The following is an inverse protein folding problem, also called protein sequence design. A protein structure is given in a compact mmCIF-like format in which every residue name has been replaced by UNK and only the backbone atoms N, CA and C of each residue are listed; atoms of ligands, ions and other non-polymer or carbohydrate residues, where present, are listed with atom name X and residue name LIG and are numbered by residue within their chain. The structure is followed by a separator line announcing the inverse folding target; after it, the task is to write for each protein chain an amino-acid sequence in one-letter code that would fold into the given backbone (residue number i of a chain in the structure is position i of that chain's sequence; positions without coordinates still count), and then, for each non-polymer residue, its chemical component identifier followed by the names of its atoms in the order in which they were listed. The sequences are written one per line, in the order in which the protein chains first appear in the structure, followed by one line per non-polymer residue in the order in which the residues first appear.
data_IF_025643491185
#
_entry.id   IF_025643491185
#
_cell.length_a   1.000
_cell.length_b   1.000
_cell.length_c   1.000
_cell.angle_alpha   90.00
_cell.angle_beta   90.00
_cell.angle_gamma   90.00
#
_symmetry.space_group_name_H-M   'P 1'
#
loop_
_entity.id
_entity.type
_entity.pdbx_description
1 polymer ?
#
# COMPACT_ATOMS: atom_id res chain seq x y z
N UNK A 1 12.74 11.03 -4.43
CA UNK A 1 13.36 11.04 -5.55
C UNK A 1 12.37 11.03 -6.72
N UNK A 2 10.67 10.54 -6.79
CA UNK A 2 10.22 10.95 -8.23
C UNK A 2 10.02 12.12 -8.25
N UNK A 3 9.58 13.03 -7.17
CA UNK A 3 9.11 14.76 -7.36
C UNK A 3 10.58 15.30 -8.26
N UNK A 4 11.74 14.94 -7.51
CA UNK A 4 12.40 15.96 -8.02
C UNK A 4 13.03 15.38 -9.62
N UNK A 5 12.66 14.55 -10.00
CA UNK A 5 12.96 13.82 -11.31
C UNK A 5 11.73 15.14 -12.48
N UNK A 6 10.83 15.23 -11.53
CA UNK A 6 9.46 15.71 -12.28
C UNK A 6 9.10 17.00 -11.74
N UNK A 7 9.81 18.31 -11.80
CA UNK A 7 9.65 19.06 -10.88
C UNK A 7 8.30 19.85 -11.52
N UNK A 8 7.29 19.46 -12.36
CA UNK A 8 5.93 19.93 -12.67
C UNK A 8 4.99 19.26 -11.84
N UNK A 9 4.89 18.01 -11.43
CA UNK A 9 4.54 16.76 -11.27
C UNK A 9 3.94 16.93 -9.87
N UNK A 10 2.48 17.30 -9.96
CA UNK A 10 1.65 17.24 -8.47
C UNK A 10 0.99 15.80 -8.20
N UNK A 11 1.26 15.44 -7.03
CA UNK A 11 0.51 14.29 -6.66
C UNK A 11 -0.51 14.58 -5.52
N UNK A 12 -1.97 13.89 -5.50
CA UNK A 12 -2.93 13.84 -4.93
C UNK A 12 -2.39 12.51 -4.12
N UNK A 13 -3.07 12.47 -2.67
CA UNK A 13 -3.15 11.13 -2.44
C UNK A 13 -4.79 10.95 -1.72
N UNK A 14 -5.31 9.88 -2.06
CA UNK A 14 -6.32 9.77 -1.08
C UNK A 14 -6.55 8.23 -0.25
N UNK A 15 -6.88 8.68 1.01
CA UNK A 15 -6.60 7.25 1.82
C UNK A 15 -8.05 7.00 2.22
N UNK A 16 -8.33 5.42 1.98
CA UNK A 16 -9.54 4.82 2.24
C UNK A 16 -9.57 3.16 2.24
N UNK A 17 -10.37 2.41 2.40
CA UNK A 17 -10.53 0.52 2.61
C UNK A 17 -10.45 0.60 0.83
N UNK A 18 -10.12 -0.92 1.12
CA UNK A 18 -10.02 -1.42 -0.63
C UNK A 18 -11.68 -1.06 -1.30
N UNK A 19 -12.71 -1.12 -0.96
CA UNK A 19 -13.84 -0.54 -0.79
C UNK A 19 -13.62 0.94 -1.71
N UNK A 20 -13.45 1.55 -0.69
CA UNK A 20 -13.42 2.83 -1.24
C UNK A 20 -12.21 3.59 -2.51
N UNK A 21 -11.19 2.71 -2.54
CA UNK A 21 -10.32 3.00 -3.53
C UNK A 21 -10.98 1.90 -4.89
N UNK A 22 -11.71 0.94 -4.70
CA UNK A 22 -12.04 0.37 -5.92
C UNK A 22 -13.46 2.21 -6.76
N UNK A 23 -14.21 2.12 -5.70
CA UNK A 23 -15.13 3.46 -5.60
C UNK A 23 -14.48 4.10 -6.90
N UNK A 24 -13.44 4.82 -6.19
CA UNK A 24 -13.05 6.41 -6.64
C UNK A 24 -12.25 5.89 -8.19
N UNK A 25 -11.72 4.91 -8.18
CA UNK A 25 -11.48 3.92 -9.78
C UNK A 25 -12.42 4.20 -10.68
N UNK A 26 -13.37 3.67 -10.68
CA UNK A 26 -14.48 3.26 -11.01
C UNK A 26 -15.23 4.93 -11.43
N UNK A 27 -14.62 5.82 -10.72
CA UNK A 27 -15.62 7.29 -10.46
C UNK A 27 -14.69 8.15 -11.56
N UNK A 28 -13.50 7.20 -11.76
CA UNK A 28 -12.25 7.83 -12.42
C UNK A 28 -11.57 9.26 -11.58
N UNK A 29 -11.92 9.16 -10.10
CA UNK A 29 -11.68 10.30 -9.08
C UNK A 29 -9.33 10.20 -9.00
N UNK A 30 -9.32 8.73 -8.87
CA UNK A 30 -8.37 8.63 -8.83
C UNK A 30 -7.65 7.90 -10.48
N UNK A 31 -5.99 8.09 -10.12
CA UNK A 31 -5.50 7.03 -11.65
C UNK A 31 -5.05 5.85 -11.29
N UNK A 32 -4.86 5.91 -9.80
CA UNK A 32 -4.07 4.61 -9.59
C UNK A 32 -4.50 4.35 -7.93
N UNK A 33 -4.58 3.02 -7.67
CA UNK A 33 -5.52 2.69 -6.52
C UNK A 33 -4.59 1.45 -5.81
N UNK A 34 -3.84 2.13 -4.32
CA UNK A 34 -2.66 0.75 -4.10
C UNK A 34 -3.92 0.08 -3.25
N UNK A 35 -3.90 -1.30 -3.36
CA UNK A 35 -4.42 -2.18 -1.83
C UNK A 35 -4.00 -3.68 -1.63
N UNK A 36 -4.11 -4.13 -0.56
CA UNK A 36 -3.54 -5.53 -0.12
C UNK A 36 -4.14 -6.13 -0.85
N UNK A 37 -3.89 -7.61 -1.02
CA UNK A 37 -4.63 -8.24 -1.67
C UNK A 37 -5.42 -8.51 -2.98
N UNK A 38 -6.09 -9.47 -2.67
CA UNK A 38 -6.81 -9.68 -4.52
C UNK A 38 -7.88 -8.71 -4.70
N UNK A 39 -8.16 -8.05 -5.79
CA UNK A 39 -8.98 -7.40 -6.52
C UNK A 39 -9.76 -8.57 -7.28
N UNK A 40 -11.12 -8.36 -7.01
CA UNK A 40 -12.30 -9.28 -7.61
C UNK A 40 -12.96 -8.50 -9.01
N UNK A 41 -12.40 -7.04 -9.25
CA UNK A 41 -13.47 -6.13 -10.10
C UNK A 41 -12.98 -6.52 -11.63
N UNK A 42 -13.28 -6.93 -12.16
CA UNK A 42 -13.27 -7.39 -13.62
C UNK A 42 -12.87 -6.31 -14.99
N UNK A 43 -13.50 -4.78 -14.47
CA UNK A 43 -13.31 -3.99 -15.17
C UNK A 43 -12.11 -3.19 -14.19
N UNK A 44 -11.08 -3.42 -13.81
CA UNK A 44 -9.87 -3.10 -13.22
C UNK A 44 -8.75 -3.61 -13.40
N UNK A 45 -7.89 -3.31 -14.15
CA UNK A 45 -6.63 -3.62 -14.20
C UNK A 45 -5.66 -3.49 -13.14
N UNK A 46 -5.18 -5.01 -12.80
CA UNK A 46 -4.29 -5.30 -11.89
C UNK A 46 -3.06 -5.96 -11.56
N UNK A 47 -1.89 -5.33 -11.06
CA UNK A 47 -0.77 -6.43 -11.21
C UNK A 47 -0.09 -6.11 -9.69
N UNK A 48 0.65 -7.29 -9.43
CA UNK A 48 1.03 -7.49 -8.12
C UNK A 48 2.56 -6.98 -8.14
N UNK A 49 2.64 -5.14 -7.00
CA UNK A 49 4.11 -4.46 -7.17
C UNK A 49 5.12 -4.73 -6.35
N UNK A 50 4.42 -5.32 -5.02
CA UNK A 50 5.41 -5.57 -3.87
C UNK A 50 4.59 -6.41 -2.94
N UNK A 51 5.48 -7.37 -2.23
CA UNK A 51 5.16 -8.10 -1.54
C UNK A 51 5.13 -7.32 0.38
N UNK A 52 4.36 -7.49 1.01
CA UNK A 52 4.47 -6.53 2.20
C UNK A 52 4.69 -7.35 3.40
N UNK A 53 5.41 -6.77 4.33
CA UNK A 53 5.86 -8.02 4.88
C UNK A 53 5.49 -7.17 6.82
N UNK A 54 4.49 -8.79 7.32
CA UNK A 54 4.20 -8.57 8.85
C UNK A 54 4.99 -8.25 9.51
N UNK A 55 5.73 -7.18 10.72
CA UNK A 55 6.46 -7.45 11.18
C UNK A 55 5.75 -7.01 12.97
N UNK A 56 6.54 -7.74 13.72
CA UNK A 56 6.35 -7.71 15.03
C UNK A 56 6.66 -6.35 15.91
N UNK A 57 5.91 -5.43 16.38
CA UNK A 57 6.69 -4.37 16.99
C UNK A 57 6.48 -4.53 18.67
N UNK A 58 7.41 -4.84 19.24
CA UNK A 58 7.22 -4.65 20.54
C UNK A 58 8.46 -3.51 21.30
N UNK A 59 7.93 -3.17 22.58
CA UNK A 59 9.15 -2.04 23.31
C UNK A 59 10.43 -2.68 23.52
N UNK A 60 11.45 -1.96 23.38
CA UNK A 60 12.57 -2.09 23.78
C UNK A 60 12.85 -2.73 24.25
N UNK A 61 12.52 -3.06 25.62
CA UNK A 61 12.32 -3.66 27.23
C UNK A 61 11.70 -4.97 27.27
N UNK A 62 10.98 -5.38 26.34
CA UNK A 62 10.39 -6.57 26.19
C UNK A 62 11.14 -7.78 25.72
N UNK A 63 11.08 -9.02 26.69
CA UNK A 63 11.46 -10.13 26.64
C UNK A 63 11.56 -11.03 25.21
N UNK A 64 10.02 -10.81 24.07
CA UNK A 64 10.17 -10.70 22.32
C UNK A 64 11.37 -10.02 21.91
N UNK A 65 11.53 -9.07 21.86
CA UNK A 65 12.62 -7.73 21.53
C UNK A 65 13.92 -8.20 21.61
N UNK A 66 14.40 -9.09 22.97
CA UNK A 66 15.27 -9.63 22.10
C UNK A 66 15.85 -11.10 21.94
N UNK A 67 14.64 -11.64 21.32
CA UNK A 67 14.66 -13.20 20.57
C UNK A 67 14.90 -13.15 19.02
N UNK A 68 15.48 -13.65 18.66
CA UNK A 68 15.91 -13.34 17.28
C UNK A 68 14.70 -14.20 16.56
N UNK A 69 13.92 -13.26 15.85
CA UNK A 69 12.20 -13.45 15.31
C UNK A 69 13.15 -14.12 14.02
N UNK A 70 13.18 -15.16 13.77
CA UNK A 70 12.67 -15.61 12.19
C UNK A 70 12.04 -15.55 11.58
N UNK A 71 12.02 -14.40 10.82
CA UNK A 71 10.92 -14.29 9.63
C UNK A 71 11.90 -13.45 8.82
N UNK A 72 12.34 -14.79 7.98
CA UNK A 72 12.92 -15.38 6.90
C UNK A 72 13.97 -15.93 7.44
#
# INVERSE_FOLDING_TARGET
MLLAQHPGMTITLTIGNTEKIIHELNKFNVAIGLIEGNCHVDNITKSIWQDDELVVIASAKHPLAKKKTGLF
#
